data_IF_263806246826
#
_entry.id   IF_263806246826
#
_cell.length_a   1.000
_cell.length_b   1.000
_cell.length_c   1.000
_cell.angle_alpha   90.00
_cell.angle_beta   90.00
_cell.angle_gamma   90.00
#
_symmetry.space_group_name_H-M   'P 1'
#
loop_
_entity.id
_entity.type
_entity.pdbx_description
1 polymer ?
#
# COMPACT_ATOMS: atom_id res chain seq x y z
N UNK A 1 13.11 -5.62 -26.91
CA UNK A 1 12.20 -5.90 -25.85
C UNK A 1 10.70 -4.83 -26.48
N UNK A 2 9.26 -5.63 -26.32
CA UNK A 2 8.20 -4.86 -26.48
C UNK A 2 7.79 -4.55 -25.11
N UNK A 3 6.70 -3.81 -25.29
CA UNK A 3 6.03 -3.23 -24.43
C UNK A 3 5.77 -4.25 -23.64
N UNK A 4 4.58 -5.51 -24.07
CA UNK A 4 4.31 -6.54 -23.76
C UNK A 4 5.42 -7.28 -22.86
N UNK A 5 6.56 -7.16 -23.39
CA UNK A 5 7.44 -8.13 -22.38
C UNK A 5 7.82 -7.27 -20.88
N UNK A 6 7.84 -6.01 -21.12
CA UNK A 6 7.92 -5.33 -19.60
C UNK A 6 6.80 -5.70 -18.60
N UNK A 7 5.32 -5.80 -19.19
CA UNK A 7 4.28 -5.97 -18.74
C UNK A 7 4.15 -7.42 -18.08
N UNK A 8 4.64 -8.64 -18.59
CA UNK A 8 4.75 -9.74 -18.51
C UNK A 8 5.84 -9.57 -17.45
N UNK A 9 6.83 -9.75 -17.65
CA UNK A 9 7.84 -9.48 -16.56
C UNK A 9 7.63 -8.93 -15.17
N UNK A 10 6.66 -7.70 -15.13
CA UNK A 10 5.97 -6.38 -14.30
C UNK A 10 5.46 -7.84 -13.31
N UNK A 11 4.27 -8.22 -14.01
CA UNK A 11 3.03 -9.27 -13.27
C UNK A 11 3.97 -10.50 -12.83
N UNK A 12 4.58 -11.26 -13.42
CA UNK A 12 5.54 -12.33 -13.06
C UNK A 12 6.43 -12.05 -12.10
N UNK A 13 7.19 -10.91 -11.77
CA UNK A 13 7.84 -10.77 -10.69
C UNK A 13 7.13 -10.10 -9.43
N UNK A 14 6.27 -9.09 -9.98
CA UNK A 14 5.17 -8.74 -8.85
C UNK A 14 3.78 -9.81 -8.18
N UNK A 15 3.74 -10.37 -8.92
CA UNK A 15 3.17 -11.70 -8.63
C UNK A 15 4.02 -13.04 -7.72
N UNK A 16 5.27 -13.30 -8.32
CA UNK A 16 6.15 -14.25 -8.10
C UNK A 16 5.79 -13.75 -6.00
N UNK A 17 6.69 -12.09 -6.10
CA UNK A 17 7.30 -11.64 -5.10
C UNK A 17 5.93 -11.59 -3.91
N UNK A 18 4.36 -11.04 -4.35
CA UNK A 18 3.61 -11.30 -3.76
C UNK A 18 3.36 -12.64 -2.77
N UNK A 19 3.26 -13.37 -3.43
CA UNK A 19 3.40 -14.55 -3.41
C UNK A 19 4.30 -15.50 -2.35
N UNK A 20 5.46 -15.13 -2.58
CA UNK A 20 6.75 -15.48 -1.44
C UNK A 20 6.37 -15.08 -0.30
N UNK A 21 5.94 -13.83 -0.13
CA UNK A 21 5.63 -12.90 0.82
C UNK A 21 4.77 -13.43 1.83
N UNK A 22 3.56 -13.67 1.28
CA UNK A 22 2.50 -14.61 1.40
C UNK A 22 2.82 -16.30 1.82
N UNK A 23 3.62 -16.84 1.80
CA UNK A 23 3.74 -18.15 1.40
C UNK A 23 4.64 -18.04 3.60
N UNK A 24 5.70 -17.23 3.26
CA UNK A 24 6.48 -17.17 4.46
C UNK A 24 6.01 -16.52 5.63
N UNK A 25 4.21 -15.33 5.03
CA UNK A 25 3.48 -15.19 6.27
C UNK A 25 3.02 -16.39 7.11
N UNK A 26 2.83 -17.37 6.70
CA UNK A 26 1.90 -18.36 6.78
C UNK A 26 2.87 -19.76 7.24
N UNK A 27 4.50 -19.69 7.19
CA UNK A 27 5.04 -20.23 7.62
C UNK A 27 5.54 -19.79 9.14
N UNK A 28 5.94 -18.89 9.00
CA UNK A 28 6.04 -17.88 10.48
C UNK A 28 5.25 -17.58 11.41
N UNK A 29 5.22 -18.55 12.64
CA UNK A 29 3.72 -18.63 13.67
C UNK A 29 3.95 -17.58 14.24
N UNK A 30 2.99 -16.74 14.21
CA UNK A 30 3.14 -15.15 15.70
C UNK A 30 4.37 -14.69 15.36
N UNK A 31 4.92 -14.27 14.36
CA UNK A 31 5.58 -13.12 14.29
C UNK A 31 5.88 -12.37 14.94
N UNK A 32 6.83 -11.45 15.69
CA UNK A 32 7.10 -10.52 16.82
C UNK A 32 6.70 -8.84 16.55
N UNK A 33 5.70 -8.47 16.67
CA UNK A 33 5.56 -6.78 16.40
C UNK A 33 6.77 -6.27 15.76
N UNK A 34 7.95 -6.14 16.72
CA UNK A 34 9.19 -5.29 15.84
C UNK A 34 9.34 -5.88 14.77
N UNK A 35 9.59 -7.28 14.38
CA UNK A 35 9.96 -7.59 12.64
C UNK A 35 8.80 -7.28 12.10
N UNK A 36 7.25 -7.12 12.42
CA UNK A 36 5.92 -6.79 11.81
C UNK A 36 6.73 -5.77 11.34
N UNK A 37 6.74 -4.79 12.24
CA UNK A 37 7.03 -2.79 12.19
C UNK A 37 8.76 -3.03 11.25
N UNK A 38 9.36 -3.73 11.54
CA UNK A 38 10.88 -3.63 10.68
C UNK A 38 10.30 -3.62 8.95
N UNK A 39 9.77 -4.78 9.05
CA UNK A 39 9.31 -4.86 7.23
C UNK A 39 8.08 -4.31 7.04
N UNK A 40 7.44 -3.68 7.78
CA UNK A 40 6.50 -2.79 7.03
C UNK A 40 7.36 -1.04 6.65
N UNK A 41 7.76 -1.01 7.90
CA UNK A 41 8.70 0.08 7.78
C UNK A 41 9.73 0.22 6.45
N UNK A 42 10.28 -0.58 6.04
CA UNK A 42 11.49 -1.16 5.20
C UNK A 42 10.20 -1.03 3.96
N UNK A 43 9.40 -1.66 3.68
CA UNK A 43 8.28 -1.25 2.37
C UNK A 43 7.70 -0.54 1.86
N UNK A 44 7.46 0.39 3.25
CA UNK A 44 7.31 2.15 3.24
C UNK A 44 7.91 2.83 3.07
N UNK A 45 9.36 2.51 3.22
CA UNK A 45 10.65 3.05 2.75
C UNK A 45 10.80 3.02 1.11
N UNK A 46 10.87 1.79 0.62
CA UNK A 46 11.18 1.73 -0.84
C UNK A 46 10.52 1.98 -1.45
N UNK A 47 9.09 2.27 -1.06
CA UNK A 47 7.38 2.77 -1.91
C UNK A 47 7.70 4.17 -1.99
N UNK A 48 8.31 5.04 -0.98
CA UNK A 48 8.75 6.36 -0.74
C UNK A 48 9.63 6.58 -1.74
N UNK A 49 10.30 6.00 -1.50
CA UNK A 49 11.71 6.56 -2.30
C UNK A 49 11.43 6.27 -4.00
N UNK A 50 10.61 5.10 -4.74
CA UNK A 50 10.44 5.22 -6.00
C UNK A 50 9.67 5.85 -6.47
N UNK A 51 8.40 6.05 -5.31
CA UNK A 51 7.41 7.88 -5.66
C UNK A 51 7.99 8.77 -5.79
N UNK A 52 9.15 9.29 -4.66
CA UNK A 52 9.55 10.26 -4.97
C UNK A 52 10.85 10.91 -5.54
N UNK A 53 11.45 9.78 -5.71
CA UNK A 53 12.70 9.77 -6.99
C UNK A 53 12.52 9.40 -8.45
N UNK A 54 11.96 8.38 -9.18
CA UNK A 54 11.56 8.06 -9.84
C UNK A 54 9.85 8.54 -10.22
N UNK A 55 8.88 8.40 -9.55
CA UNK A 55 7.55 8.78 -10.29
C UNK A 55 7.45 10.13 -9.95
N UNK A 56 7.75 10.88 -9.10
CA UNK A 56 7.28 12.32 -8.98
C UNK A 56 7.79 12.80 -10.39
N UNK A 57 9.53 12.76 -10.40
CA UNK A 57 10.19 13.79 -11.62
C UNK A 57 9.47 13.59 -12.98
N UNK A 58 9.05 12.05 -13.16
CA UNK A 58 8.36 11.82 -14.20
C UNK A 58 7.07 12.59 -14.44
N UNK A 59 6.36 12.69 -14.05
CA UNK A 59 4.93 13.12 -13.54
C UNK A 59 5.14 14.47 -13.76
N UNK A 60 5.82 14.96 -13.07
CA UNK A 60 6.66 16.44 -13.28
C UNK A 60 6.67 16.62 -14.90
N UNK A 61 7.64 16.46 -15.19
CA UNK A 61 8.06 16.36 -16.71
C UNK A 61 6.61 16.29 -18.05
N UNK A 62 6.06 14.86 -17.34
CA UNK A 62 4.51 15.14 -18.38
C UNK A 62 3.53 15.96 -18.22
N UNK A 63 3.13 16.30 -16.53
CA UNK A 63 2.44 17.37 -16.50
C UNK A 63 2.40 18.68 -16.00
N UNK A 64 3.53 19.13 -15.51
CA UNK A 64 3.80 20.33 -14.95
C UNK A 64 3.57 20.16 -13.73
N UNK A 65 3.95 21.38 -13.03
CA UNK A 65 4.56 21.34 -11.50
C UNK A 65 2.33 21.54 -10.94
N UNK A 66 1.79 22.27 -11.65
CA UNK A 66 0.22 22.05 -11.19
C UNK A 66 -0.57 21.28 -11.38
N UNK A 67 -0.56 20.58 -12.60
CA UNK A 67 -1.40 18.82 -12.56
C UNK A 67 -0.93 18.11 -11.95
N UNK A 68 0.30 17.89 -11.60
CA UNK A 68 0.96 16.86 -10.77
C UNK A 68 0.46 17.21 -9.42
N UNK A 69 0.86 18.22 -8.27
CA UNK A 69 0.63 19.01 -7.56
C UNK A 69 -0.95 18.13 -7.31
N UNK A 70 -1.91 18.98 -7.97
CA UNK A 70 -3.55 19.12 -7.85
C UNK A 70 -3.84 17.35 -7.82
N UNK A 71 -3.25 16.33 -8.70
CA UNK A 71 -3.43 14.99 -8.52
C UNK A 71 -3.36 14.35 -7.34
N UNK A 72 -2.04 14.60 -6.84
CA UNK A 72 -1.66 14.40 -5.03
C UNK A 72 -2.45 14.77 -4.06
N UNK A 73 -2.80 15.92 -4.39
CA UNK A 73 -3.70 16.49 -3.43
C UNK A 73 -5.12 15.66 -3.01
N UNK A 74 -5.62 15.62 -4.32
CA UNK A 74 -7.08 14.41 -4.80
C UNK A 74 -6.72 13.29 -4.56
N UNK A 75 -5.93 12.62 -5.13
CA UNK A 75 -5.29 11.52 -4.41
C UNK A 75 -5.54 11.12 -2.83
N UNK A 76 -4.75 12.20 -2.07
CA UNK A 76 -4.19 12.06 -1.02
C UNK A 76 -6.25 12.39 0.14
N UNK A 77 -6.98 13.30 -0.53
CA UNK A 77 -8.14 13.17 0.12
C UNK A 77 -9.13 12.00 0.04
N UNK A 78 -9.22 11.77 -1.22
CA UNK A 78 -9.64 10.16 -1.64
C UNK A 78 -9.01 8.92 -0.37
N UNK A 79 -8.20 9.02 -0.44
CA UNK A 79 -7.56 7.76 0.88
C UNK A 79 -7.53 8.34 2.19
N UNK A 80 -8.10 9.67 2.26
CA UNK A 80 -8.77 9.94 3.71
C UNK A 80 -9.86 10.17 3.78
N UNK A 81 -10.68 10.24 2.94
CA UNK A 81 -12.04 10.02 2.59
C UNK A 81 -12.59 8.32 2.90
N UNK A 82 -11.86 7.71 2.22
CA UNK A 82 -11.65 6.01 2.43
C UNK A 82 -11.39 5.28 3.23
N UNK A 83 -10.50 6.09 4.51
CA UNK A 83 -10.62 5.73 5.85
C UNK A 83 -11.66 6.31 6.71
N UNK A 84 -12.37 7.35 6.75
CA UNK A 84 -13.78 7.65 6.80
C UNK A 84 -14.97 6.82 6.76
N UNK A 85 -14.80 6.09 5.66
CA UNK A 85 -16.29 5.41 5.35
C UNK A 85 -16.15 4.09 6.28
N UNK A 86 -14.98 3.60 6.19
CA UNK A 86 -15.20 2.43 7.57
C UNK A 86 -15.89 2.59 8.53
N UNK A 87 -17.03 1.99 8.98
CA UNK A 87 -18.06 2.41 9.61
C UNK A 87 -18.05 1.46 10.98
N UNK A 88 -16.58 2.44 11.70
CA UNK A 88 -16.15 2.06 12.67
C UNK A 88 -17.21 2.18 13.73
N UNK A 89 -18.36 3.04 13.68
CA UNK A 89 -19.76 2.49 14.93
C UNK A 89 -20.22 0.91 14.95
N UNK A 90 -20.12 0.74 13.52
CA UNK A 90 -21.20 -1.07 13.38
C UNK A 90 -19.78 -1.74 14.26
N UNK A 91 -18.60 -1.50 14.46
CA UNK A 91 -17.38 -2.33 14.76
C UNK A 91 -17.52 -2.32 16.49
N UNK A 92 -18.43 -1.49 17.06
CA UNK A 92 -17.99 -1.00 18.50
C UNK A 92 -18.29 -2.42 19.24
N UNK A 93 -19.40 -3.62 18.59
CA UNK A 93 -19.49 -4.58 19.30
C UNK A 93 -18.25 -5.74 19.38
N UNK A 94 -16.71 -5.37 19.23
CA UNK A 94 -15.56 -5.92 19.14
C UNK A 94 -15.27 -4.66 20.35
N UNK A 95 -14.28 -5.27 21.47
CA UNK A 95 -14.14 -4.67 22.39
C UNK A 95 -12.59 -5.22 22.56
N UNK A 96 -11.44 -4.17 22.82
CA UNK A 96 -9.97 -4.12 22.80
C UNK A 96 -9.29 -4.51 21.63
N UNK A 97 -8.14 -5.39 21.82
CA UNK A 97 -6.76 -5.33 20.94
C UNK A 97 -7.62 -6.14 19.48
N UNK A 98 -8.51 -6.75 19.24
CA UNK A 98 -9.62 -7.64 18.14
C UNK A 98 -9.99 -6.46 17.42
N UNK A 99 -10.44 -5.57 18.03
CA UNK A 99 -11.19 -4.19 17.36
C UNK A 99 -10.02 -3.63 16.54
N UNK A 100 -9.01 -3.25 17.43
CA UNK A 100 -7.46 -2.51 17.05
C UNK A 100 -6.93 -3.17 15.56
N UNK A 101 -7.12 -4.60 15.50
CA UNK A 101 -6.49 -5.53 14.42
C UNK A 101 -7.47 -5.70 13.49
N UNK A 102 -8.83 -5.61 13.48
CA UNK A 102 -9.72 -5.35 12.80
C UNK A 102 -10.02 -3.93 11.69
N UNK A 103 -9.78 -3.01 12.60
CA UNK A 103 -9.47 -1.66 11.71
C UNK A 103 -8.70 -1.44 10.99
N UNK A 104 -6.83 -1.88 11.33
CA UNK A 104 -5.90 -1.74 11.00
C UNK A 104 -6.12 -2.80 9.61
N UNK A 105 -6.05 -3.55 9.66
CA UNK A 105 -6.47 -4.94 8.42
C UNK A 105 -6.98 -4.22 7.15
N UNK A 106 -8.40 -3.35 7.57
CA UNK A 106 -9.37 -2.92 6.51
C UNK A 106 -8.49 -1.28 6.46
N UNK A 107 -7.82 -1.00 6.68
CA UNK A 107 -7.52 0.39 6.31
C UNK A 107 -6.47 0.07 5.36
N UNK A 108 -5.26 -0.99 5.92
CA UNK A 108 -4.53 -1.92 5.21
C UNK A 108 -4.78 -2.47 3.69
N UNK A 109 -5.70 -3.50 3.83
CA UNK A 109 -6.48 -3.91 2.47
C UNK A 109 -7.02 -2.82 1.46
N UNK A 110 -7.61 -1.86 1.67
CA UNK A 110 -8.03 -0.37 1.24
C UNK A 110 -7.16 0.19 0.43
N UNK A 111 -5.88 0.76 1.14
CA UNK A 111 -4.73 0.78 1.18
C UNK A 111 -4.42 0.73 -0.11
N UNK A 112 -3.80 -0.96 0.27
CA UNK A 112 -2.98 -1.79 -0.71
C UNK A 112 -3.97 -1.84 -2.29
N UNK A 113 -5.36 -1.91 -2.29
CA UNK A 113 -6.21 -2.15 -3.43
C UNK A 113 -6.20 -0.36 -4.07
N UNK A 114 -6.17 0.28 -3.49
CA UNK A 114 -6.01 1.82 -4.28
C UNK A 114 -4.68 2.59 -4.47
N UNK A 115 -3.38 1.44 -4.52
CA UNK A 115 -2.45 1.93 -4.70
C UNK A 115 -1.46 0.82 -6.19
N UNK A 116 -2.09 -0.46 -5.62
CA UNK A 116 -1.50 -1.56 -6.21
C UNK A 116 -2.65 -1.33 -7.57
#
# INVERSE_FOLDING_TARGET
MNILDYLIMGFIFGGIGTSIGGLISVLIFKPSDKIISGILSFAAGIMLAVTSFDLMPQAYEIGGFFIVTLGLVIGLIIVFYANDLIPLNKLKQYKGKKLSYIKMSLIIIISISLHN
#
